data_IF_254289448328
#
_entry.id   IF_254289448328
#
_cell.length_a   1.000
_cell.length_b   1.000
_cell.length_c   1.000
_cell.angle_alpha   90.00
_cell.angle_beta   90.00
_cell.angle_gamma   90.00
#
_symmetry.space_group_name_H-M   'P 1'
#
loop_
_entity.id
_entity.type
_entity.pdbx_description
1 polymer ?
#
# COMPACT_ATOMS: atom_id res chain seq x y z
N UNK A 1 -2.52 -3.86 -13.23
CA UNK A 1 -3.69 -2.55 -14.17
C UNK A 1 -3.24 -1.77 -14.36
N UNK A 2 -3.79 -1.05 -15.21
CA UNK A 2 -3.24 0.39 -15.88
C UNK A 2 -3.36 1.51 -15.26
N UNK A 3 -2.89 2.35 -15.01
CA UNK A 3 -3.06 3.95 -14.81
C UNK A 3 -2.49 4.96 -15.65
N UNK A 4 -3.30 6.23 -15.69
CA UNK A 4 -2.90 7.14 -16.91
C UNK A 4 -2.56 8.60 -15.65
N UNK A 5 -1.76 8.57 -14.96
CA UNK A 5 -1.10 9.71 -13.44
C UNK A 5 -2.28 9.30 -12.62
N UNK A 6 -2.78 8.20 -12.05
CA UNK A 6 -3.78 7.90 -11.07
C UNK A 6 -3.08 8.53 -9.70
N UNK A 7 -3.85 8.67 -8.84
CA UNK A 7 -2.87 8.64 -7.62
C UNK A 7 -4.00 7.92 -6.45
N UNK A 8 -3.49 7.13 -5.94
CA UNK A 8 -3.54 6.15 -4.87
C UNK A 8 -3.82 6.48 -3.30
N UNK A 9 -4.30 6.11 -2.05
CA UNK A 9 -4.27 6.59 -0.97
C UNK A 9 -4.68 5.28 -0.31
N UNK A 10 -3.95 4.86 0.38
CA UNK A 10 -4.49 3.63 1.40
C UNK A 10 -3.76 3.73 2.75
N UNK A 11 -4.93 3.29 3.57
CA UNK A 11 -4.50 3.50 5.05
C UNK A 11 -4.05 2.46 5.62
N UNK A 12 -2.83 1.69 6.07
CA UNK A 12 -2.43 1.41 6.99
C UNK A 12 -2.34 0.96 8.49
N UNK A 13 -3.09 0.46 9.65
CA UNK A 13 -2.61 0.28 10.62
C UNK A 13 -1.48 0.59 11.18
N UNK A 14 -1.26 1.08 12.26
CA UNK A 14 0.04 0.91 13.11
C UNK A 14 0.04 0.10 14.15
N UNK A 15 1.10 -0.64 14.53
CA UNK A 15 0.51 -1.42 15.71
C UNK A 15 1.16 -0.66 16.95
N UNK A 16 2.35 0.13 16.74
CA UNK A 16 3.00 0.84 17.52
C UNK A 16 2.53 2.77 17.25
N UNK A 17 2.80 3.01 18.35
CA UNK A 17 2.52 4.36 18.04
C UNK A 17 4.11 4.92 18.04
N UNK A 18 4.80 5.88 17.52
CA UNK A 18 5.87 6.79 17.14
C UNK A 18 6.27 7.54 16.45
N UNK A 19 7.72 7.77 16.10
CA UNK A 19 8.17 8.43 15.40
C UNK A 19 9.44 6.95 15.08
N UNK A 20 8.90 6.90 13.32
CA UNK A 20 9.91 5.54 12.78
C UNK A 20 10.10 6.21 11.80
N UNK A 21 11.25 5.23 11.08
CA UNK A 21 12.05 5.36 10.03
C UNK A 21 11.58 4.02 8.94
N UNK A 22 10.30 4.80 8.35
CA UNK A 22 9.51 3.71 7.74
C UNK A 22 10.05 3.41 6.07
N UNK A 23 9.81 2.27 5.17
CA UNK A 23 9.99 1.92 3.98
C UNK A 23 9.11 0.77 3.33
N UNK A 24 9.59 1.04 2.45
CA UNK A 24 8.13 0.73 1.04
C UNK A 24 9.09 -1.01 0.47
N UNK A 25 8.40 -1.71 0.16
CA UNK A 25 9.06 -2.58 -0.54
C UNK A 25 8.21 -2.93 -1.63
N UNK A 26 8.69 -2.73 -2.92
CA UNK A 26 8.02 -3.52 -4.20
C UNK A 26 8.61 -4.30 -5.07
N UNK A 27 7.61 -5.44 -5.27
CA UNK A 27 7.95 -6.17 -6.34
C UNK A 27 6.80 -5.96 -7.87
N UNK A 28 7.68 -5.80 -9.13
CA UNK A 28 6.55 -5.83 -10.20
C UNK A 28 6.63 -6.75 -10.87
N UNK A 29 6.12 -8.13 -10.16
CA UNK A 29 5.52 -9.53 -10.18
C UNK A 29 4.53 -9.34 -10.09
N UNK A 30 3.53 -10.18 -10.69
CA UNK A 30 1.86 -10.24 -9.36
C UNK A 30 2.30 -11.37 -8.88
N UNK A 31 2.01 -11.16 -7.59
CA UNK A 31 1.91 -12.07 -6.39
C UNK A 31 0.68 -12.36 -6.17
N UNK A 32 -0.68 -11.63 -6.08
CA UNK A 32 -1.75 -11.71 -6.39
C UNK A 32 -3.10 -11.58 -7.51
N UNK A 33 -3.78 -12.41 -7.50
CA UNK A 33 -4.56 -12.46 -8.32
C UNK A 33 -6.16 -12.47 -8.12
N UNK A 34 -6.44 -11.70 -6.86
CA UNK A 34 -7.21 -12.01 -5.87
C UNK A 34 -8.68 -10.75 -6.65
N UNK A 35 -8.35 -10.17 -7.55
CA UNK A 35 -9.21 -9.22 -8.08
C UNK A 35 -10.07 -9.64 -9.00
N UNK A 36 -9.88 -10.71 -9.58
CA UNK A 36 -10.54 -11.48 -10.89
C UNK A 36 -10.53 -12.60 -10.70
N UNK A 37 -10.22 -13.47 -9.74
CA UNK A 37 -10.37 -14.58 -9.15
C UNK A 37 -9.39 -16.02 -9.95
N UNK A 38 -8.61 -15.43 -10.87
CA UNK A 38 -7.85 -15.95 -11.95
C UNK A 38 -6.17 -15.95 -10.96
N UNK A 39 -5.94 -17.12 -10.78
CA UNK A 39 -5.10 -17.49 -9.75
C UNK A 39 -3.41 -17.52 -11.44
N UNK A 40 -3.61 -17.52 -12.64
CA UNK A 40 -3.22 -17.58 -13.68
C UNK A 40 -2.14 -16.69 -13.74
N UNK A 41 -2.20 -15.74 -13.27
CA UNK A 41 -1.63 -14.28 -13.64
C UNK A 41 -0.48 -14.76 -12.12
N UNK A 42 -0.07 -15.26 -11.30
CA UNK A 42 0.78 -15.30 -9.86
C UNK A 42 1.90 -15.51 -10.52
N UNK A 43 2.78 -14.61 -10.59
CA UNK A 43 4.91 -14.99 -10.85
C UNK A 43 4.67 -14.31 -12.41
N UNK A 44 3.90 -13.58 -13.01
CA UNK A 44 3.91 -12.93 -14.07
C UNK A 44 4.70 -11.67 -13.89
N UNK A 45 5.36 -11.36 -14.79
CA UNK A 45 5.77 -10.10 -14.80
C UNK A 45 4.79 -8.54 -14.95
N UNK A 46 4.71 -8.15 -14.13
CA UNK A 46 4.38 -6.58 -14.29
C UNK A 46 4.99 -5.50 -15.74
N UNK A 47 4.38 -4.78 -16.12
CA UNK A 47 4.45 -3.55 -17.23
C UNK A 47 5.33 -2.91 -16.54
N UNK A 48 5.96 -2.05 -17.64
CA UNK A 48 6.59 -0.56 -17.20
C UNK A 48 5.89 0.13 -16.90
N UNK A 49 6.30 0.91 -16.02
CA UNK A 49 5.47 2.18 -15.11
C UNK A 49 6.23 3.24 -14.73
N UNK A 50 5.30 4.31 -14.10
CA UNK A 50 6.44 5.08 -13.24
C UNK A 50 5.55 5.89 -11.86
N UNK A 51 6.42 5.66 -11.02
CA UNK A 51 6.41 5.79 -9.44
C UNK A 51 6.43 7.44 -9.89
N UNK A 52 5.56 8.32 -10.07
CA UNK A 52 5.91 9.91 -10.25
C UNK A 52 6.11 10.70 -9.06
N UNK A 53 5.39 10.32 -8.14
CA UNK A 53 5.38 11.04 -6.80
C UNK A 53 4.77 9.97 -5.39
N UNK A 54 5.43 9.55 -4.32
CA UNK A 54 5.05 9.60 -3.10
C UNK A 54 5.13 10.07 -2.08
N UNK A 55 4.18 9.93 -0.89
CA UNK A 55 3.93 10.46 0.10
C UNK A 55 3.47 9.82 1.31
N UNK A 56 4.30 10.05 2.46
CA UNK A 56 3.39 9.66 3.54
C UNK A 56 3.00 10.22 4.59
N UNK A 57 1.69 9.91 4.96
CA UNK A 57 1.21 10.84 6.09
C UNK A 57 0.60 10.00 7.44
N UNK A 58 0.85 11.67 8.62
CA UNK A 58 -0.48 11.06 9.79
C UNK A 58 -1.65 10.50 9.16
N UNK A 59 -2.23 9.64 8.83
CA UNK A 59 -4.03 9.47 8.25
C UNK A 59 -4.38 9.40 9.59
N UNK A 60 -4.21 9.92 10.55
CA UNK A 60 -5.55 10.24 11.15
C UNK A 60 -6.36 8.96 12.13
N UNK A 61 -7.21 8.86 12.25
CA UNK A 61 -8.23 7.75 13.28
C UNK A 61 -9.23 7.45 12.24
N UNK A 62 -9.78 8.10 10.97
CA UNK A 62 -10.78 8.00 10.00
C UNK A 62 -10.39 7.58 8.88
N UNK A 63 -11.10 7.24 8.21
CA UNK A 63 -10.84 7.20 6.40
C UNK A 63 -11.74 7.98 5.52
N UNK A 64 -11.43 9.19 5.56
CA UNK A 64 -11.48 10.17 4.73
C UNK A 64 -10.63 10.69 3.87
N UNK A 65 -10.77 10.50 2.58
CA UNK A 65 -10.08 10.54 1.56
C UNK A 65 -10.34 11.88 0.99
N UNK A 66 -10.89 12.80 0.93
CA UNK A 66 -11.51 14.12 0.72
C UNK A 66 -10.60 15.30 1.78
N UNK A 67 -10.11 14.48 3.29
CA UNK A 67 -9.80 15.12 4.21
C UNK A 67 -8.02 15.23 3.65
N UNK A 68 -7.03 16.64 4.11
CA UNK A 68 -6.06 16.64 3.51
C UNK A 68 -5.26 16.33 4.88
N UNK A 69 -4.16 15.27 4.92
CA UNK A 69 -3.62 15.70 6.08
C UNK A 69 -2.68 16.72 6.08
N UNK A 70 -2.46 16.70 7.41
CA UNK A 70 -1.41 17.80 7.98
C UNK A 70 0.29 17.44 8.42
N UNK A 71 0.33 16.24 8.59
CA UNK A 71 1.96 16.00 8.87
C UNK A 71 2.14 14.86 7.35
N UNK A 72 2.88 15.52 7.03
CA UNK A 72 3.23 14.36 5.85
C UNK A 72 4.78 14.33 5.48
N UNK A 73 5.67 13.38 5.31
CA UNK A 73 6.88 13.49 4.47
C UNK A 73 7.17 12.75 2.88
N UNK A 74 7.91 13.63 2.47
CA UNK A 74 7.94 12.63 0.92
C UNK A 74 8.74 11.65 0.79
N UNK A 75 8.16 10.43 0.32
CA UNK A 75 8.89 8.86 -0.12
C UNK A 75 10.05 9.84 -1.32
N UNK A 76 11.20 8.85 -1.24
CA UNK A 76 12.29 8.47 -2.27
C UNK A 76 12.61 7.94 -2.45
N UNK A 77 13.51 7.18 -3.74
CA UNK A 77 13.72 6.39 -4.43
C UNK A 77 15.40 6.39 -4.79
N UNK A 78 16.38 6.28 -4.23
CA UNK A 78 18.02 6.43 -4.25
C UNK A 78 18.03 7.89 -4.50
N UNK A 79 17.20 9.29 -3.64
CA UNK A 79 17.24 10.35 -3.69
C UNK A 79 16.46 10.91 -4.70
N UNK A 80 16.00 10.33 -5.28
CA UNK A 80 14.73 10.97 -6.68
C UNK A 80 12.81 10.57 -6.29
N UNK A 81 12.67 11.77 -6.36
CA UNK A 81 11.09 11.79 -5.61
C UNK A 81 10.64 10.96 -7.15
N UNK A 82 10.67 10.43 -8.28
CA UNK A 82 9.93 9.59 -9.29
C UNK A 82 11.11 8.59 -9.58
N UNK A 83 10.45 7.44 -10.05
CA UNK A 83 11.36 6.13 -10.40
C UNK A 83 10.56 5.62 -11.47
N UNK A 84 11.46 4.98 -12.62
CA UNK A 84 10.55 4.51 -13.48
C UNK A 84 10.93 2.76 -12.94
N UNK A 85 9.74 1.98 -13.46
CA UNK A 85 9.86 0.35 -12.77
C UNK A 85 9.76 -0.43 -14.00
N UNK A 86 10.73 -1.44 -14.04
CA UNK A 86 10.77 -2.21 -14.85
C UNK A 86 9.83 -3.21 -14.79
N UNK A 87 9.57 -4.18 -15.83
CA UNK A 87 9.15 -6.26 -15.39
C UNK A 87 10.00 -6.78 -14.69
N UNK A 88 9.63 -7.23 -13.65
CA UNK A 88 10.36 -7.67 -12.46
C UNK A 88 11.36 -7.01 -11.43
N UNK A 89 11.16 -5.67 -11.82
CA UNK A 89 12.12 -5.78 -10.78
C UNK A 89 11.64 -5.31 -9.43
N UNK A 90 12.56 -5.18 -8.53
CA UNK A 90 12.47 -5.37 -7.38
C UNK A 90 13.15 -4.49 -6.16
N UNK A 91 12.45 -3.38 -5.43
CA UNK A 91 13.22 -2.35 -4.54
C UNK A 91 12.58 -2.04 -3.44
N UNK A 92 13.55 -0.79 -2.47
CA UNK A 92 13.26 -0.04 -1.29
C UNK A 92 13.26 0.99 -1.75
N UNK A 93 11.65 2.03 -1.34
CA UNK A 93 12.09 3.09 -0.86
C UNK A 93 13.21 3.49 -0.38
N UNK A 94 13.57 5.01 -0.32
CA UNK A 94 14.80 5.51 0.93
C UNK A 94 13.81 5.40 2.30
N UNK A 95 14.46 5.18 3.27
CA UNK A 95 13.55 5.37 4.46
C UNK A 95 13.29 6.75 4.63
N UNK A 96 12.14 6.94 5.06
CA UNK A 96 10.84 8.05 5.50
C UNK A 96 10.92 8.21 7.05
N UNK A 97 11.48 9.27 7.66
CA UNK A 97 10.82 9.24 9.20
C UNK A 97 9.87 9.76 8.89
N UNK A 98 8.46 9.57 10.11
CA UNK A 98 7.19 9.79 10.52
C UNK A 98 6.85 9.85 11.70
N UNK A 99 6.06 10.36 12.26
CA UNK A 99 5.78 10.17 13.88
C UNK A 99 3.74 9.83 13.50
N UNK A 100 3.83 8.51 13.63
CA UNK A 100 2.60 8.26 13.65
C UNK A 100 1.62 7.96 15.17
N UNK A 101 0.81 8.81 15.94
CA UNK A 101 -0.28 8.77 17.00
C UNK A 101 -0.24 7.15 17.46
N UNK A 102 -1.06 7.25 18.61
CA UNK A 102 -1.77 6.00 18.83
C UNK A 102 -3.04 6.01 18.12
N UNK A 103 -3.70 4.89 17.36
CA UNK A 103 -5.02 4.60 17.16
C UNK A 103 -5.34 4.98 15.57
N UNK A 104 -3.83 5.88 15.12
CA UNK A 104 -3.85 6.71 13.77
C UNK A 104 -3.31 5.52 12.74
N UNK A 105 -3.63 5.83 11.85
CA UNK A 105 -3.28 5.24 10.71
C UNK A 105 -1.90 5.36 9.76
N UNK A 106 -1.09 5.09 9.62
CA UNK A 106 -0.28 5.44 8.11
C UNK A 106 -0.67 5.16 6.64
N UNK A 107 -0.89 6.70 6.69
CA UNK A 107 -2.06 7.15 5.23
C UNK A 107 -0.34 7.11 3.91
N UNK A 108 -0.62 5.86 2.89
CA UNK A 108 0.47 5.80 1.91
C UNK A 108 -0.21 6.16 0.77
N UNK A 109 0.36 7.74 0.00
CA UNK A 109 -0.35 8.50 -1.19
C UNK A 109 0.84 7.85 -2.21
N UNK A 110 0.46 7.82 -3.44
CA UNK A 110 1.39 7.63 -4.92
C UNK A 110 0.43 7.96 -6.03
N UNK A 111 1.19 8.73 -6.98
CA UNK A 111 0.72 8.91 -8.22
C UNK A 111 1.71 8.11 -9.22
N UNK A 112 0.65 6.99 -10.05
CA UNK A 112 1.76 6.68 -10.94
C UNK A 112 1.26 6.65 -12.29
N UNK A 113 1.96 6.14 -12.81
CA UNK A 113 1.33 5.69 -14.51
C UNK A 113 2.29 4.59 -15.33
N UNK A 114 1.60 4.17 -16.02
CA UNK A 114 2.11 2.99 -16.99
C UNK A 114 0.85 1.71 -16.75
N UNK A 115 1.08 0.82 -17.41
CA UNK A 115 0.52 -0.24 -18.31
C UNK A 115 0.92 -1.56 -16.94
N UNK A 116 -0.46 -2.82 -16.92
CA UNK A 116 -0.05 -4.12 -16.32
C UNK A 116 0.77 -3.53 -15.11
N UNK A 117 0.85 -2.63 -14.31
CA UNK A 117 0.93 -2.44 -12.96
C UNK A 117 0.53 -3.57 -12.06
N UNK A 118 1.27 -4.66 -10.98
CA UNK A 118 0.46 -5.48 -10.10
C UNK A 118 -0.33 -4.82 -9.21
N UNK A 119 -1.22 -5.14 -9.00
CA UNK A 119 -2.21 -4.67 -7.96
C UNK A 119 -3.01 -5.74 -7.00
N UNK A 120 -3.29 -5.65 -5.93
CA UNK A 120 -4.31 -6.84 -5.27
C UNK A 120 -5.96 -5.88 -4.59
N UNK A 121 -7.02 -6.91 -4.89
CA UNK A 121 -7.95 -6.36 -4.09
C UNK A 121 -8.27 -7.07 -2.96
N UNK A 122 -8.22 -6.35 -2.01
CA UNK A 122 -8.11 -6.87 -0.97
C UNK A 122 -8.66 -5.63 -0.10
N UNK A 123 -10.09 -5.64 0.30
CA UNK A 123 -10.65 -4.61 1.19
C UNK A 123 -10.74 -4.69 2.86
N UNK A 124 -10.27 -5.85 2.93
CA UNK A 124 -9.94 -6.56 4.65
C UNK A 124 -8.86 -6.37 5.31
N UNK A 125 -7.91 -5.80 4.33
CA UNK A 125 -6.57 -5.32 4.76
C UNK A 125 -6.53 -3.66 4.77
N UNK A 126 -6.94 -3.16 3.83
CA UNK A 126 -6.39 -1.57 3.99
C UNK A 126 -7.76 -0.94 3.48
N UNK A 127 -7.89 0.34 3.82
CA UNK A 127 -8.83 1.19 2.99
C UNK A 127 -8.42 1.88 1.88
N UNK A 128 -8.82 1.82 0.55
CA UNK A 128 -7.80 2.89 -0.28
C UNK A 128 -9.09 3.36 -1.24
N UNK A 129 -8.70 4.68 -1.75
CA UNK A 129 -9.15 5.16 -2.84
C UNK A 129 -8.18 5.71 -3.92
N UNK A 130 -8.78 6.16 -5.03
CA UNK A 130 -8.32 6.53 -6.52
C UNK A 130 -8.89 7.49 -6.81
N UNK A 131 -8.13 8.63 -7.63
CA UNK A 131 -8.32 9.42 -7.56
C UNK A 131 -7.61 9.89 -9.24
N UNK A 132 -8.72 9.75 -10.34
CA UNK A 132 -8.18 9.70 -11.79
C UNK A 132 -7.56 10.78 -12.75
N UNK A 133 -7.84 11.52 -11.82
CA UNK A 133 -7.61 13.20 -12.51
C UNK A 133 -8.90 13.71 -13.33
N UNK A 134 -10.33 12.81 -13.26
CA UNK A 134 -11.26 13.43 -13.80
C UNK A 134 -12.19 14.08 -13.08
N UNK A 135 -11.67 15.01 -11.76
CA UNK A 135 -12.26 15.90 -11.35
C UNK A 135 -13.37 16.14 -10.20
N UNK A 136 -13.46 14.36 -9.96
CA UNK A 136 -14.64 13.76 -8.87
C UNK A 136 -13.42 13.39 -7.59
N UNK A 137 -12.59 13.59 -7.62
CA UNK A 137 -11.61 13.37 -6.02
C UNK A 137 -11.35 11.99 -6.51
N UNK A 138 -11.15 11.80 -4.83
CA UNK A 138 -10.79 10.44 -4.37
C UNK A 138 -12.09 9.50 -4.14
N UNK A 139 -12.29 8.37 -5.09
CA UNK A 139 -12.90 7.28 -4.82
C UNK A 139 -12.57 6.25 -4.44
N UNK A 140 -13.41 5.15 -3.49
CA UNK A 140 -13.34 4.01 -3.30
C UNK A 140 -12.98 3.14 -4.24
N UNK A 141 -11.90 1.94 -4.06
CA UNK A 141 -11.41 1.56 -4.92
C UNK A 141 -10.97 0.12 -3.91
N UNK A 142 -11.28 -1.26 -4.33
CA UNK A 142 -10.80 -2.11 -3.93
C UNK A 142 -9.55 -2.96 -5.11
N UNK A 143 -8.66 -2.31 -5.86
CA UNK A 143 -8.06 -3.02 -6.40
C UNK A 143 -6.40 -2.06 -6.82
N UNK A 144 -5.90 -1.97 -5.92
CA UNK A 144 -4.73 -0.99 -5.92
C UNK A 144 -3.16 -1.72 -6.14
N UNK A 145 -2.43 -1.09 -6.80
CA UNK A 145 -1.19 -1.34 -6.43
C UNK A 145 -0.82 -0.70 -5.31
N UNK A 146 0.07 -1.31 -4.49
CA UNK A 146 0.08 -0.99 -3.21
C UNK A 146 1.70 -1.22 -3.24
N UNK A 147 3.08 -0.98 -2.23
CA UNK A 147 4.18 -1.69 -1.76
C UNK A 147 3.41 -3.10 -1.08
N UNK A 148 4.05 -4.36 -0.99
CA UNK A 148 4.17 -5.39 -0.84
C UNK A 148 4.44 -5.57 0.60
N UNK A 149 5.22 -4.96 0.78
CA UNK A 149 5.44 -4.29 2.44
C UNK A 149 5.96 -2.93 2.75
N UNK A 150 5.35 -3.12 3.64
CA UNK A 150 5.97 -1.74 4.99
C UNK A 150 6.76 -2.15 5.87
N UNK A 151 8.19 -1.56 5.85
CA UNK A 151 9.12 -2.10 7.19
C UNK A 151 9.19 -0.68 8.17
N UNK A 152 9.39 -0.98 9.17
CA UNK A 152 9.82 0.28 9.94
C UNK A 152 11.56 -0.50 10.38
N UNK A 153 11.90 0.44 11.50
CA UNK A 153 13.16 0.57 12.35
C UNK A 153 12.65 0.00 13.78
N UNK A 154 11.38 -0.38 14.01
CA UNK A 154 10.49 -0.52 15.32
C UNK A 154 11.31 -1.79 15.84
N UNK A 155 12.18 -2.14 17.20
CA UNK A 155 12.72 -3.37 17.79
C UNK A 155 11.53 -4.44 18.24
N UNK A 156 11.30 -5.44 17.67
CA UNK A 156 10.28 -6.24 18.08
C UNK A 156 11.22 -7.36 19.02
N UNK A 157 10.07 -8.03 20.13
CA UNK A 157 10.16 -8.92 20.72
C UNK A 157 10.50 -10.43 19.96
N UNK A 158 9.05 -10.59 19.59
CA UNK A 158 8.48 -11.16 18.76
C UNK A 158 8.04 -11.00 17.42
N UNK A 159 8.60 -12.14 16.22
CA UNK A 159 8.31 -12.33 15.01
C UNK A 159 7.22 -13.44 14.56
N UNK A 160 5.93 -13.65 13.91
CA UNK A 160 5.54 -14.41 13.87
C UNK A 160 4.85 -14.46 12.15
N UNK A 161 5.41 -15.39 11.55
CA UNK A 161 5.07 -15.49 10.09
C UNK A 161 4.17 -16.60 9.95
N UNK A 162 3.42 -16.39 9.70
CA UNK A 162 1.69 -17.44 9.14
C UNK A 162 1.40 -17.63 7.72
N UNK A 163 2.02 -18.81 7.61
CA UNK A 163 1.03 -19.38 6.50
C UNK A 163 -0.07 -20.12 6.32
N UNK A 164 -0.52 -20.04 4.96
CA UNK A 164 -1.80 -20.24 4.86
C UNK A 164 -2.52 -19.74 3.42
N UNK A 165 -3.83 -20.05 3.45
CA UNK A 165 -4.67 -20.10 2.52
C UNK A 165 -5.46 -18.76 2.32
N UNK A 166 -6.32 -18.62 1.93
CA UNK A 166 -7.21 -17.27 2.01
C UNK A 166 -8.24 -17.32 3.00
N UNK A 167 -8.14 -18.34 4.03
CA UNK A 167 -8.46 -18.27 5.45
C UNK A 167 -7.70 -17.13 6.28
N UNK A 168 -6.27 -17.67 6.07
CA UNK A 168 -5.21 -16.59 6.33
C UNK A 168 -5.20 -15.44 6.23
N UNK A 169 -5.42 -14.88 5.11
CA UNK A 169 -5.05 -13.86 4.22
C UNK A 169 -6.49 -12.84 4.62
N UNK A 170 -7.77 -14.05 5.00
CA UNK A 170 -9.05 -13.03 6.10
C UNK A 170 -9.99 -12.83 5.12
N UNK A 171 -10.10 -14.00 4.30
CA UNK A 171 -11.32 -13.85 2.92
C UNK A 171 -12.03 -14.01 3.65
N UNK A 172 -13.48 -13.54 3.49
CA UNK A 172 -14.76 -13.28 3.76
C UNK A 172 -14.68 -12.70 5.54
N UNK A 173 -14.01 -12.17 6.12
CA UNK A 173 -14.54 -11.22 6.96
C UNK A 173 -14.49 -10.14 6.54
N UNK A 174 -14.69 -8.97 7.59
CA UNK A 174 -15.46 -7.82 7.16
C UNK A 174 -14.27 -6.67 6.56
N UNK A 175 -14.53 -6.25 5.44
CA UNK A 175 -13.87 -5.02 5.01
C UNK A 175 -13.46 -4.28 6.24
N UNK A 176 -12.41 -4.02 6.02
CA UNK A 176 -11.31 -3.16 6.62
C UNK A 176 -11.38 -3.47 8.01
N UNK A 177 -11.79 -4.31 8.38
CA UNK A 177 -11.89 -4.81 10.14
C UNK A 177 -10.94 -5.60 10.63
N UNK A 178 -10.01 -5.88 9.88
CA UNK A 178 -8.70 -6.89 10.28
C UNK A 178 -9.20 -7.70 11.82
N UNK A 179 -10.28 -8.18 11.25
CA UNK A 179 -11.03 -9.24 12.42
C UNK A 179 -10.68 -10.83 11.59
N UNK A 180 -9.54 -10.96 11.06
CA UNK A 180 -8.99 -12.55 10.47
C UNK A 180 -7.53 -12.80 11.78
N UNK A 181 -7.90 -14.17 11.71
CA UNK A 181 -7.16 -14.34 13.01
C UNK A 181 -5.59 -14.25 13.17
N UNK A 182 -4.72 -13.96 11.83
CA UNK A 182 -3.82 -13.52 11.80
C UNK A 182 -3.11 -12.45 12.17
N UNK A 183 -4.45 -10.99 11.47
CA UNK A 183 -4.29 -10.04 12.21
C UNK A 183 -4.74 -9.63 13.80
N UNK A 184 -5.22 -10.66 14.67
CA UNK A 184 -5.31 -10.56 15.91
C UNK A 184 -4.33 -11.44 17.21
N UNK A 185 -2.94 -11.93 16.53
CA UNK A 185 -2.12 -11.99 16.87
C UNK A 185 -1.07 -10.84 17.42
#
# INVERSE_FOLDING_TARGET
KNAEHVTYRAWFPVEAAGEYDYRFYFSNTVDSTWGDGSESYVGMSGGNYTIEKATVYDGGTEFDANVEPTVSAAVTFSGSAAKEVAPDETFWSDPVTLNVPEGHYLLWEWTVNGTNIPAIAMSNLTYAYADKGDGKGFLYTNEIPVPQLVGCDRKVKTRIVTLGDSVTQGCQTSEFGYQFWAAQL
#
